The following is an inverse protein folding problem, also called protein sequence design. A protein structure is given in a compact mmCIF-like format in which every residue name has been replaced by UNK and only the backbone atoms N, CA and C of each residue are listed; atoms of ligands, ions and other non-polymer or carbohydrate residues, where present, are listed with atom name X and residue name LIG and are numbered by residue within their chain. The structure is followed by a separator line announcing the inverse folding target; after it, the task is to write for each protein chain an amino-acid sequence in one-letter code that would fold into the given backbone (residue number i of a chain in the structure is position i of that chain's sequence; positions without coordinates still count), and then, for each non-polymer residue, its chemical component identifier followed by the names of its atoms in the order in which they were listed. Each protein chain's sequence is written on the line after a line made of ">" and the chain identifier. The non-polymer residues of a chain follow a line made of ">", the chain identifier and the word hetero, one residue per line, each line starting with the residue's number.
data_IF_758730510263
#
_entry.id   IF_758730510263
#
_cell.length_a   1.000
_cell.length_b   1.000
_cell.length_c   1.000
_cell.angle_alpha   90.00
_cell.angle_beta   90.00
_cell.angle_gamma   90.00
#
_symmetry.space_group_name_H-M   'P 1'
#
loop_
_entity.id
_entity.type
_entity.pdbx_description
1 polymer ?
#
# COMPACT_ATOMS: atom_id res chain seq x y z
N UNK A 1 -1.63 1.42 7.70
CA UNK A 1 -0.96 1.92 6.48
C UNK A 1 -0.59 3.09 6.89
N UNK A 2 -0.82 4.72 7.40
CA UNK A 2 -0.57 5.55 8.12
C UNK A 2 0.96 5.49 8.90
N UNK A 3 0.32 4.48 10.18
CA UNK A 3 1.67 4.01 11.09
C UNK A 3 2.89 3.18 10.41
N UNK A 4 2.21 2.31 9.39
CA UNK A 4 3.91 1.85 8.57
C UNK A 4 4.80 2.98 7.82
N UNK A 5 4.32 3.82 7.44
CA UNK A 5 5.15 4.69 6.91
C UNK A 5 5.88 5.77 7.76
N UNK A 6 4.52 6.06 9.56
CA UNK A 6 5.39 6.82 10.41
C UNK A 6 6.73 5.68 10.97
N UNK A 7 6.62 4.06 10.52
CA UNK A 7 7.53 3.19 11.57
C UNK A 7 8.64 3.48 10.20
N UNK A 8 8.70 3.62 9.19
CA UNK A 8 9.73 3.96 7.49
C UNK A 8 9.97 2.24 7.87
N UNK A 9 9.05 1.32 7.99
CA UNK A 9 9.15 0.05 7.72
C UNK A 9 8.01 -0.69 7.31
N UNK A 10 8.02 -1.50 6.24
CA UNK A 10 7.04 -2.30 5.43
C UNK A 10 6.02 -3.25 6.16
N UNK A 11 6.95 -4.12 7.20
CA UNK A 11 6.23 -4.73 8.42
C UNK A 11 6.80 -4.73 9.65
N UNK A 12 6.22 -3.40 10.47
CA UNK A 12 7.45 -3.30 11.77
C UNK A 12 7.09 -4.60 13.04
N UNK A 13 6.06 -5.17 12.47
CA UNK A 13 5.95 -6.51 13.27
C UNK A 13 6.66 -7.63 12.75
N UNK A 14 8.18 -7.54 12.67
CA UNK A 14 8.31 -8.47 11.62
C UNK A 14 10.04 -8.55 12.90
N UNK A 15 11.02 -8.99 13.41
CA UNK A 15 10.04 -10.51 12.96
C UNK A 15 9.83 -11.36 13.67
N UNK A 16 8.92 -10.32 14.95
CA UNK A 16 8.42 -10.79 16.11
C UNK A 16 6.76 -11.84 15.77
N UNK A 17 6.24 -10.96 15.21
CA UNK A 17 5.01 -11.60 15.12
C UNK A 17 4.77 -11.76 13.65
N UNK A 18 5.63 -11.73 12.69
CA UNK A 18 5.56 -11.89 11.01
C UNK A 18 6.76 -12.71 10.53
N UNK A 19 6.69 -13.74 10.15
CA UNK A 19 7.74 -14.33 9.47
C UNK A 19 8.47 -14.05 8.56
N UNK A 20 9.42 -13.58 8.80
CA UNK A 20 10.33 -12.50 7.87
C UNK A 20 12.06 -13.83 7.52
N UNK A 21 12.46 -13.72 6.34
CA UNK A 21 13.52 -14.33 6.40
C UNK A 21 14.80 -13.59 6.76
N UNK A 22 15.37 -14.69 7.66
CA UNK A 22 16.60 -14.05 8.57
C UNK A 22 18.06 -13.06 7.37
N UNK A 23 17.58 -12.22 7.27
CA UNK A 23 18.30 -11.67 5.84
C UNK A 23 19.56 -10.77 6.98
N UNK A 24 20.37 -11.09 6.12
CA UNK A 24 21.53 -10.44 7.08
C UNK A 24 22.91 -9.98 5.71
N UNK A 25 22.38 -8.71 5.28
CA UNK A 25 23.51 -8.06 4.64
C UNK A 25 24.86 -7.43 5.26
N UNK A 26 26.06 -7.32 4.48
CA UNK A 26 27.18 -7.04 4.85
C UNK A 26 26.93 -5.45 5.10
N UNK A 27 26.18 -4.82 5.02
CA UNK A 27 26.15 -3.39 5.17
C UNK A 27 24.93 -3.06 6.12
N UNK A 28 24.60 -4.18 6.89
CA UNK A 28 23.40 -4.26 8.38
C UNK A 28 22.49 -3.56 7.38
N UNK A 29 21.49 -3.65 6.20
CA UNK A 29 20.24 -2.40 5.94
C UNK A 29 19.55 -4.06 5.44
N UNK A 30 18.60 -3.74 6.37
CA UNK A 30 17.12 -4.17 6.11
C UNK A 30 16.41 -4.16 4.81
N UNK A 31 16.30 -5.07 4.30
CA UNK A 31 15.39 -4.81 3.32
C UNK A 31 13.96 -4.55 3.11
N UNK A 32 13.32 -4.50 4.06
CA UNK A 32 12.16 -4.50 4.56
C UNK A 32 11.72 -2.94 5.24
N UNK A 33 12.97 -2.32 5.50
CA UNK A 33 12.96 -1.25 5.69
C UNK A 33 12.56 0.47 4.40
N UNK A 34 11.96 1.39 4.83
CA UNK A 34 11.94 2.31 3.98
C UNK A 34 12.76 3.60 4.05
N UNK A 35 13.67 3.43 2.78
CA UNK A 35 14.41 4.89 2.65
C UNK A 35 13.86 6.15 2.81
N UNK A 36 12.99 6.14 1.97
CA UNK A 36 12.34 7.52 1.96
C UNK A 36 10.28 7.23 1.46
N UNK A 37 9.99 8.28 2.00
CA UNK A 37 8.06 8.33 1.97
C UNK A 37 8.26 7.97 0.01
N UNK A 38 7.37 7.16 -0.24
CA UNK A 38 6.54 6.79 -1.30
C UNK A 38 5.64 7.80 -1.98
N UNK A 39 5.45 8.35 -3.51
CA UNK A 39 4.35 9.27 -3.72
C UNK A 39 3.04 7.98 -3.83
N UNK A 40 3.38 7.19 -3.79
CA UNK A 40 1.71 6.36 -3.46
C UNK A 40 1.92 5.17 -2.64
N UNK A 41 1.07 4.48 -1.44
CA UNK A 41 1.66 2.86 -0.83
C UNK A 41 0.23 2.67 -1.30
N UNK A 42 -0.33 1.40 -1.23
CA UNK A 42 -1.18 0.47 -1.50
C UNK A 42 -0.84 -0.98 -1.14
N UNK A 43 -2.02 -1.44 0.25
CA UNK A 43 -1.93 -2.76 0.27
C UNK A 43 -3.40 -3.18 -0.11
N UNK A 44 -3.16 -4.28 0.10
CA UNK A 44 -4.42 -5.11 -0.02
C UNK A 44 -5.13 -5.18 1.09
N UNK A 45 -6.41 -5.00 0.88
CA UNK A 45 -7.81 -5.05 2.60
C UNK A 45 -8.28 -6.46 2.39
N UNK A 46 -8.27 -7.18 3.28
CA UNK A 46 -9.59 -8.13 3.48
C UNK A 46 -11.06 -7.25 3.35
N UNK A 47 -11.26 -6.08 3.27
CA UNK A 47 -12.63 -5.99 2.89
C UNK A 47 -13.05 -5.28 1.39
N UNK A 48 -14.34 -5.36 1.99
CA UNK A 48 -14.92 -5.30 0.01
C UNK A 48 -14.98 -3.96 -0.04
N UNK A 49 -14.48 -3.36 0.52
CA UNK A 49 -14.48 -1.56 0.32
C UNK A 49 -13.18 -0.81 -0.38
N UNK A 50 -12.89 -0.65 -1.59
CA UNK A 50 -11.81 0.48 -2.31
C UNK A 50 -11.70 2.01 -1.47
N UNK A 51 -10.81 2.09 -0.86
CA UNK A 51 -10.67 3.31 -0.02
C UNK A 51 -8.97 4.61 -0.55
N UNK A 52 -9.46 5.54 -0.92
CA UNK A 52 -8.40 6.17 -1.17
C UNK A 52 -8.01 7.47 0.19
N UNK A 53 -6.67 7.88 0.26
CA UNK A 53 -6.72 8.87 1.51
C UNK A 53 -5.09 9.36 0.94
N UNK A 54 -5.36 10.55 1.14
CA UNK A 54 -4.08 11.54 0.95
C UNK A 54 -3.80 11.77 2.34
N UNK A 55 -2.26 11.68 2.72
CA UNK A 55 -1.78 12.03 3.86
C UNK A 55 -0.64 12.99 3.73
N UNK A 56 -0.49 14.09 4.72
CA UNK A 56 0.59 14.80 4.50
C UNK A 56 1.51 14.76 6.15
N UNK A 57 2.88 14.52 5.35
CA UNK A 57 3.67 13.75 6.44
C UNK A 57 4.47 15.23 6.68
N UNK A 58 4.29 16.18 6.44
CA UNK A 58 5.10 17.38 6.54
C UNK A 58 6.49 17.85 5.04
N UNK A 59 6.78 19.11 5.50
CA UNK A 59 7.34 19.52 4.06
C UNK A 59 6.68 19.48 2.77
N UNK A 60 5.52 19.38 2.58
CA UNK A 60 4.82 19.07 1.27
C UNK A 60 4.74 17.76 0.93
N UNK A 61 5.59 16.57 1.43
CA UNK A 61 5.19 15.62 0.99
C UNK A 61 4.31 14.57 1.65
N UNK A 62 3.22 14.44 0.04
CA UNK A 62 2.29 13.85 0.76
C UNK A 62 2.34 12.55 0.37
N UNK A 63 1.42 11.59 0.50
CA UNK A 63 1.37 10.13 0.45
C UNK A 63 0.48 9.66 -0.18
N UNK A 64 -0.19 9.09 -1.26
CA UNK A 64 -1.70 8.61 -1.58
C UNK A 64 -1.30 7.05 -1.33
N UNK A 65 -2.64 6.66 0.09
CA UNK A 65 -2.97 5.80 0.63
C UNK A 65 -4.01 4.92 -0.38
N UNK A 66 -4.07 3.56 -1.13
CA UNK A 66 -4.70 3.00 -1.59
C UNK A 66 -4.92 1.23 -1.09
N UNK A 67 -6.33 1.12 -0.40
CA UNK A 67 -6.43 -0.01 -0.22
C UNK A 67 -7.22 -0.75 -1.51
N UNK A 68 -6.46 -1.82 -1.79
CA UNK A 68 -6.96 -3.05 -3.01
C UNK A 68 -8.33 -3.85 -2.72
N UNK A 69 -9.38 -4.00 -2.88
CA UNK A 69 -10.23 -4.60 -2.46
C UNK A 69 -10.01 -6.26 -3.40
N UNK A 70 -10.35 -7.13 -2.72
CA UNK A 70 -10.35 -8.16 -2.88
C UNK A 70 -11.31 -8.38 -4.51
N UNK A 71 -10.62 -8.84 -5.14
CA UNK A 71 -11.22 -8.92 -7.00
C UNK A 71 -12.40 -10.11 -6.99
N UNK A 72 -12.17 -11.19 -6.37
CA UNK A 72 -12.82 -12.08 -6.56
C UNK A 72 -14.34 -11.67 -5.58
N UNK A 73 -14.35 -11.19 -4.55
CA UNK A 73 -15.57 -10.75 -3.91
C UNK A 73 -16.38 -9.73 -4.40
N UNK A 74 -15.55 -8.49 -5.32
CA UNK A 74 -15.91 -6.93 -5.28
C UNK A 74 -16.25 -6.67 -7.16
N UNK A 75 -15.66 -7.50 -7.90
CA UNK A 75 -15.06 -7.90 -9.50
C UNK A 75 -14.54 -6.37 -9.69
N UNK A 76 -13.55 -5.61 -8.72
CA UNK A 76 -13.48 -3.98 -8.80
C UNK A 76 -11.98 -4.31 -8.68
N UNK A 77 -11.35 -3.00 -9.69
CA UNK A 77 -10.40 -2.71 -9.79
C UNK A 77 -9.53 -1.20 -9.34
N UNK A 78 -8.12 -0.90 -9.42
CA UNK A 78 -8.28 0.40 -8.72
C UNK A 78 -7.21 0.68 -10.11
N UNK A 79 -7.57 1.74 -10.87
CA UNK A 79 -6.84 2.04 -12.09
C UNK A 79 -6.19 4.07 -11.20
N UNK A 80 -4.80 4.16 -11.42
CA UNK A 80 -4.07 5.11 -10.87
C UNK A 80 -3.47 5.90 -12.29
N UNK A 81 -3.72 7.06 -12.15
CA UNK A 81 -3.57 7.97 -13.18
C UNK A 81 -2.02 8.55 -12.45
N UNK A 82 -0.62 8.18 -13.54
CA UNK A 82 0.35 8.26 -12.60
C UNK A 82 1.21 9.46 -12.70
N UNK A 83 0.53 10.40 -13.48
CA UNK A 83 0.91 11.95 -13.67
C UNK A 83 0.03 12.42 -12.19
N UNK A 84 -0.97 12.51 -11.92
CA UNK A 84 -2.09 13.31 -11.19
C UNK A 84 -2.09 12.14 -9.64
N UNK A 85 -1.48 10.79 -9.60
CA UNK A 85 -1.70 10.13 -8.78
C UNK A 85 -3.08 10.09 -8.32
N UNK A 86 -4.13 10.68 -8.89
CA UNK A 86 -5.42 10.50 -8.76
C UNK A 86 -5.89 9.00 -9.21
N UNK A 87 -6.62 8.12 -8.31
CA UNK A 87 -7.52 7.14 -8.10
C UNK A 87 -8.70 6.88 -8.64
N UNK A 88 -8.85 5.75 -9.59
CA UNK A 88 -10.59 5.67 -10.33
C UNK A 88 -10.84 4.43 -9.41
N UNK A 89 -11.90 3.38 -9.29
CA UNK A 89 -12.06 2.11 -8.98
C UNK A 89 -13.27 1.93 -10.13
N UNK A 90 -12.57 0.62 -10.78
CA UNK A 90 -13.65 0.16 -11.82
C UNK A 90 -14.05 -0.90 -11.25
N UNK A 91 -15.19 -1.17 -11.77
CA UNK A 91 -16.29 -2.73 -11.26
C UNK A 91 -16.26 -3.30 -12.98
N UNK A 92 -15.84 -4.29 -12.99
CA UNK A 92 -16.23 -5.52 -13.85
C UNK A 92 -17.68 -5.60 -13.42
N UNK A 93 -18.62 -5.53 -14.55
CA UNK A 93 -19.96 -5.99 -14.81
C UNK A 93 -20.00 -6.88 -15.60
N UNK A 94 -19.99 -8.22 -15.21
CA UNK A 94 -20.31 -9.54 -15.75
C UNK A 94 -21.42 -9.61 -16.19
N UNK A 95 -21.73 -9.35 -17.68
CA UNK A 95 -22.49 -9.34 -18.54
C UNK A 95 -22.97 -10.96 -18.30
N UNK A 96 -24.09 -11.53 -17.63
CA UNK A 96 -24.08 -13.21 -17.79
C UNK A 96 -24.91 -13.47 -19.19
N UNK A 97 -23.80 -14.45 -20.07
CA UNK A 97 -24.21 -14.91 -21.18
C UNK A 97 -25.53 -15.59 -20.94
#
# INVERSE_FOLDING_TARGET
>A
MEEILESCHVVPTAPDFTDCFPYSRKDGTDPLALDSLPQCFFCRKSKRICGTKVVDFGKGRKVRLISIPKYDETHSMVIINLRTLETSTIVSKHCPQ
#
